data_IF_471727268928
#
_entry.id   IF_471727268928
#
_cell.length_a   1.000
_cell.length_b   1.000
_cell.length_c   1.000
_cell.angle_alpha   90.00
_cell.angle_beta   90.00
_cell.angle_gamma   90.00
#
_symmetry.space_group_name_H-M   'P 1'
#
loop_
_entity.id
_entity.type
_entity.pdbx_description
1 polymer ?
#
# COMPACT_ATOMS: atom_id res chain seq x y z
N UNK A 1 -4.84 10.37 -13.58
CA UNK A 1 -4.06 11.64 -13.75
C UNK A 1 -2.28 10.85 -13.13
N UNK A 2 -1.42 11.65 -13.29
CA UNK A 2 -0.08 11.20 -13.04
C UNK A 2 0.02 11.82 -10.91
N UNK A 3 -0.52 13.06 -10.72
CA UNK A 3 -0.62 12.81 -9.64
C UNK A 3 -1.28 11.71 -8.71
N UNK A 4 -2.42 11.13 -8.81
CA UNK A 4 -2.74 9.08 -8.48
C UNK A 4 -1.75 8.89 -8.83
N UNK A 5 -1.20 7.99 -9.45
CA UNK A 5 -0.13 7.35 -9.78
C UNK A 5 1.07 7.06 -8.73
N UNK A 6 1.56 8.61 -8.66
CA UNK A 6 2.92 9.01 -7.64
C UNK A 6 2.49 9.16 -6.11
N UNK A 7 0.78 9.54 -6.03
CA UNK A 7 0.32 9.19 -4.50
C UNK A 7 0.46 7.71 -4.16
N UNK A 8 -0.06 6.82 -5.34
CA UNK A 8 -0.38 5.43 -4.73
C UNK A 8 1.33 4.73 -4.55
N UNK A 9 2.28 4.75 -5.52
CA UNK A 9 3.69 5.04 -5.46
C UNK A 9 4.28 5.13 -3.94
N UNK A 10 3.90 6.21 -3.50
CA UNK A 10 4.28 6.77 -2.04
C UNK A 10 3.67 6.10 -1.17
N UNK A 11 2.03 5.98 -1.21
CA UNK A 11 1.94 5.18 0.10
C UNK A 11 2.19 3.69 -0.08
N UNK A 12 2.26 3.06 -1.07
CA UNK A 12 2.97 1.70 -1.06
C UNK A 12 4.66 1.51 -0.95
N UNK A 13 5.85 2.44 -0.89
CA UNK A 13 6.98 2.51 -0.02
C UNK A 13 6.98 2.83 1.23
N UNK A 14 5.86 3.62 1.59
CA UNK A 14 5.55 3.70 2.84
C UNK A 14 5.48 2.89 4.08
N UNK A 15 4.33 2.19 3.45
CA UNK A 15 3.96 0.61 3.70
C UNK A 15 5.07 -0.08 3.98
N UNK A 16 5.61 -0.16 2.50
CA UNK A 16 6.60 -1.31 2.79
C UNK A 16 7.62 -0.86 3.74
N UNK A 17 8.43 0.24 3.82
CA UNK A 17 9.31 0.58 4.94
C UNK A 17 8.80 0.28 6.56
N UNK A 18 7.65 0.66 6.76
CA UNK A 18 6.88 0.22 7.95
C UNK A 18 6.63 -0.83 8.42
N UNK A 19 6.56 -2.10 7.66
CA UNK A 19 6.37 -3.64 7.39
C UNK A 19 8.01 -3.92 7.64
N UNK A 20 8.85 -3.83 7.36
CA UNK A 20 10.40 -4.21 6.96
C UNK A 20 11.00 -3.74 8.12
N UNK A 21 10.80 -2.22 8.66
CA UNK A 21 11.29 -1.53 9.72
C UNK A 21 10.76 -1.69 11.05
N UNK A 22 9.37 -2.41 11.15
CA UNK A 22 8.78 -3.28 11.92
C UNK A 22 8.51 -1.80 12.80
N UNK A 23 7.42 -0.76 12.05
CA UNK A 23 7.16 0.56 12.94
C UNK A 23 5.80 0.09 13.16
N UNK A 24 5.22 -0.17 14.24
CA UNK A 24 3.70 -0.10 14.42
C UNK A 24 2.66 0.90 14.89
N UNK A 25 3.88 1.93 15.27
CA UNK A 25 3.33 3.41 15.59
C UNK A 25 2.87 4.54 14.28
N UNK A 26 3.40 4.04 13.17
CA UNK A 26 2.80 4.71 11.68
C UNK A 26 1.50 4.06 11.39
N UNK A 27 1.60 2.80 12.25
CA UNK A 27 0.44 2.08 11.00
C UNK A 27 -1.17 2.87 11.03
N UNK A 28 -1.26 3.61 12.36
CA UNK A 28 -2.43 4.54 11.98
C UNK A 28 -2.77 5.95 11.21
N UNK A 29 -1.63 6.62 10.85
CA UNK A 29 -1.05 7.48 10.18
C UNK A 29 -1.26 7.46 8.79
N UNK A 30 -1.01 6.13 8.36
CA UNK A 30 -0.68 5.15 7.13
C UNK A 30 -2.46 4.89 6.98
N UNK A 31 -3.09 4.28 7.41
CA UNK A 31 -4.29 3.98 7.41
C UNK A 31 -5.36 5.43 7.48
N UNK A 32 -5.33 6.35 7.57
CA UNK A 32 -5.75 7.77 7.83
C UNK A 32 -5.52 8.15 6.41
N UNK A 33 -4.17 8.01 6.19
CA UNK A 33 -3.80 9.03 4.41
C UNK A 33 -4.73 7.84 3.36
N UNK A 34 -4.17 6.55 3.60
CA UNK A 34 -4.66 5.83 2.44
C UNK A 34 -6.14 5.24 2.22
N UNK A 35 -7.16 6.15 3.17
CA UNK A 35 -8.52 6.09 3.07
C UNK A 35 -9.11 7.46 2.85
N UNK A 36 -8.04 8.43 3.18
CA UNK A 36 -8.51 9.91 2.36
C UNK A 36 -7.32 10.04 1.29
N UNK A 37 -7.09 8.89 0.64
CA UNK A 37 -6.49 9.15 -0.49
C UNK A 37 -7.21 8.96 -1.86
N UNK A 38 -8.39 8.95 -2.12
CA UNK A 38 -9.30 8.69 -2.98
C UNK A 38 -9.25 7.22 -4.22
N UNK A 39 -8.34 7.07 -3.87
CA UNK A 39 -7.50 5.59 -4.24
C UNK A 39 -8.32 4.60 -4.18
N UNK A 40 -9.50 4.34 -4.66
CA UNK A 40 -10.24 2.64 -4.48
C UNK A 40 -9.34 1.30 -3.45
N UNK A 41 -8.05 1.14 -4.48
CA UNK A 41 -7.54 0.20 -3.93
C UNK A 41 -6.65 0.39 -2.69
N UNK A 42 -6.30 1.44 -2.46
CA UNK A 42 -5.56 1.58 -1.06
C UNK A 42 -6.75 2.21 0.18
N UNK A 43 -7.69 2.56 -0.01
CA UNK A 43 -9.34 2.86 0.51
C UNK A 43 -9.33 1.19 1.02
N UNK A 44 -9.85 0.38 0.14
CA UNK A 44 -9.78 -0.94 0.80
C UNK A 44 -9.16 -1.69 0.87
N UNK A 45 -7.86 -1.98 1.27
CA UNK A 45 -6.72 -2.68 1.57
C UNK A 45 -6.87 -1.23 3.03
N UNK A 46 -6.81 -0.51 3.49
CA UNK A 46 -6.68 0.42 4.92
C UNK A 46 -8.04 -0.01 5.72
N UNK A 47 -9.44 -0.38 4.66
CA UNK A 47 -9.95 -0.54 5.54
C UNK A 47 -10.00 -2.24 6.19
N UNK A 48 -9.58 -3.62 4.76
CA UNK A 48 -8.91 -4.28 5.63
C UNK A 48 -8.11 -4.95 6.31
N UNK A 49 -7.11 -3.52 6.59
CA UNK A 49 -6.66 -3.76 7.63
C UNK A 49 -7.10 -3.27 9.04
N UNK A 50 -8.22 -2.49 8.88
CA UNK A 50 -8.92 -2.21 10.44
C UNK A 50 -9.60 -3.20 10.75
N UNK A 51 -10.30 -4.05 9.98
CA UNK A 51 -10.66 -5.05 10.78
C UNK A 51 -9.91 -5.93 11.40
N UNK A 52 -8.47 -6.31 10.72
CA UNK A 52 -7.16 -6.95 11.26
C UNK A 52 -6.45 -6.70 12.26
N UNK A 53 -6.82 -4.94 12.24
CA UNK A 53 -6.16 -4.08 13.05
C UNK A 53 -5.10 -4.55 14.58
N UNK A 54 -5.67 -5.61 15.11
CA UNK A 54 -5.48 -5.98 16.29
C UNK A 54 -3.99 -7.19 15.88
N UNK A 55 -4.50 -7.80 15.17
CA UNK A 55 -3.74 -8.87 13.95
C UNK A 55 -2.44 -8.24 13.40
N UNK A 56 -2.83 -6.71 12.49
CA UNK A 56 -1.59 -6.62 12.04
C UNK A 56 -0.91 -5.50 12.45
N UNK A 57 -1.41 -5.00 13.57
CA UNK A 57 -0.33 -4.23 14.84
C UNK A 57 0.29 -5.32 15.11
N UNK A 58 -0.03 -6.28 16.00
CA UNK A 58 0.38 -7.24 16.81
C UNK A 58 1.80 -7.94 16.15
N UNK A 59 1.93 -7.98 14.76
CA UNK A 59 2.57 -8.90 13.83
C UNK A 59 3.80 -7.76 13.37
N UNK A 60 3.39 -6.21 13.44
CA UNK A 60 4.79 -5.31 13.12
C UNK A 60 5.68 -5.37 14.43
N UNK A 61 5.08 -5.97 15.38
CA UNK A 61 5.56 -5.58 16.50
C UNK A 61 6.61 -7.11 17.00
N UNK A 62 5.63 -8.38 16.67
CA UNK A 62 5.94 -9.61 17.21
C UNK A 62 6.93 -10.22 16.00
N UNK A 63 8.73 -10.77 16.91
CA UNK A 63 9.59 -11.18 15.74
C UNK A 63 8.87 -12.65 15.03
N UNK A 64 7.77 -13.38 15.24
CA UNK A 64 8.04 -14.72 14.58
C UNK A 64 6.52 -14.56 14.15
N UNK A 65 5.92 -15.05 12.66
CA UNK A 65 4.97 -16.10 12.54
C UNK A 65 4.64 -15.89 11.10
N UNK A 66 5.25 -16.03 9.69
CA UNK A 66 5.13 -15.31 8.76
C UNK A 66 3.92 -15.45 7.57
N UNK A 67 2.87 -16.37 8.12
CA UNK A 67 1.67 -16.97 7.08
C UNK A 67 0.68 -15.79 6.84
N UNK A 68 0.31 -14.81 7.13
CA UNK A 68 -1.03 -13.60 7.02
C UNK A 68 -0.36 -12.73 6.54
N UNK A 69 0.79 -12.38 6.58
CA UNK A 69 1.53 -10.96 6.36
C UNK A 69 2.39 -11.01 4.92
N UNK A 70 2.47 -12.36 4.56
CA UNK A 70 2.75 -12.98 3.02
C UNK A 70 1.21 -12.41 2.65
N UNK A 71 0.57 -12.94 3.09
CA UNK A 71 -1.02 -12.47 2.03
C UNK A 71 -0.76 -10.79 2.28
N UNK A 72 -0.93 -9.96 2.99
CA UNK A 72 -0.75 -8.34 2.82
C UNK A 72 0.18 -8.07 2.29
N UNK A 73 1.54 -8.52 1.51
CA UNK A 73 2.60 -8.53 1.41
C UNK A 73 2.34 -8.63 0.28
N UNK A 74 2.00 -9.58 -0.54
CA UNK A 74 1.45 -10.34 -1.82
C UNK A 74 0.35 -9.23 -2.18
N UNK A 75 -1.02 -8.77 -1.30
CA UNK A 75 -1.11 -8.05 -1.54
C UNK A 75 -1.20 -6.37 -2.42
N UNK A 76 -0.46 -5.93 -1.42
CA UNK A 76 0.74 -4.36 -1.63
C UNK A 76 1.31 -5.04 -3.09
N UNK A 77 2.21 -6.30 -3.41
CA UNK A 77 2.75 -6.13 -4.63
C UNK A 77 2.37 -6.01 -5.67
N UNK A 78 0.77 -7.05 -5.39
CA UNK A 78 -0.12 -7.08 -6.72
C UNK A 78 -0.89 -5.53 -6.37
N UNK A 79 -1.51 -4.71 -5.82
CA UNK A 79 -1.50 -3.15 -5.88
C UNK A 79 -0.18 -2.36 -6.53
N UNK A 80 1.31 -2.61 -6.28
CA UNK A 80 1.95 -1.86 -6.56
C UNK A 80 2.11 -2.19 -8.19
N UNK A 81 1.90 -3.82 -8.47
CA UNK A 81 2.08 -4.32 -9.85
C UNK A 81 1.11 -3.87 -10.72
N UNK A 82 -0.16 -3.34 -10.41
CA UNK A 82 -1.12 -3.13 -10.90
C UNK A 82 -1.03 -1.41 -11.52
N UNK A 83 -1.12 -0.85 -10.70
CA UNK A 83 -0.51 0.51 -10.25
C UNK A 83 0.66 0.87 -11.08
N UNK A 84 1.86 0.17 -10.99
CA UNK A 84 3.06 0.57 -11.91
C UNK A 84 3.00 -0.06 -13.68
N UNK A 85 2.08 -0.91 -13.22
CA UNK A 85 1.66 -1.55 -14.92
C UNK A 85 0.75 -0.77 -15.67
N UNK A 86 -0.51 0.18 -14.98
CA UNK A 86 -1.04 1.31 -15.50
C UNK A 86 -0.27 2.70 -15.90
N UNK A 87 0.57 2.84 -14.40
CA UNK A 87 1.31 3.61 -14.74
C UNK A 87 2.32 4.07 -16.07
N UNK A 88 3.04 3.04 -16.30
CA UNK A 88 4.17 2.71 -17.52
C UNK A 88 3.26 3.35 -18.54
N UNK A 89 1.97 2.07 -18.95
CA UNK A 89 0.59 2.33 -19.61
C UNK A 89 0.56 3.80 -20.07
N UNK A 90 0.24 4.86 -19.30
CA UNK A 90 -0.66 6.00 -19.37
C UNK A 90 0.88 6.86 -19.98
N UNK A 91 2.05 6.37 -18.98
CA UNK A 91 3.34 7.26 -19.54
C UNK A 91 3.96 6.99 -20.76
N UNK A 92 3.60 5.66 -21.47
CA UNK A 92 3.92 5.39 -23.01
C UNK A 92 2.77 6.25 -23.39
N UNK A 93 1.76 6.22 -23.60
CA UNK A 93 0.60 6.74 -24.53
C UNK A 93 0.99 8.02 -24.05
N UNK A 94 1.01 9.08 -23.17
CA UNK A 94 1.57 10.49 -23.01
C UNK A 94 2.68 10.64 -24.62
N UNK A 95 4.07 10.10 -23.66
CA UNK A 95 4.72 10.14 -24.98
C UNK A 95 4.82 9.81 -26.26
N UNK A 96 3.45 8.88 -26.91
CA UNK A 96 3.10 8.80 -27.88
C UNK A 96 2.31 9.22 -28.67
N UNK A 97 1.70 10.46 -27.83
CA UNK A 97 0.51 11.36 -28.35
C UNK A 97 1.10 12.64 -28.06
N UNK A 98 2.49 12.87 -28.08
CA UNK A 98 3.27 14.13 -28.51
C UNK A 98 4.15 14.14 -29.31
#
# INVERSE_FOLDING_TARGET
>A
SGAAVQAGIQLAQEFATMVRERQPELLDDWLARSEASGLAPFVKFANDIRKDYTAVRMRLTLEWSNGPTEGHINRLKQVKRQMYGRAKLDLLKLRLMA
#
